data_IF_227460103330
#
_entry.id   IF_227460103330
#
_cell.length_a   1.000
_cell.length_b   1.000
_cell.length_c   1.000
_cell.angle_alpha   90.00
_cell.angle_beta   90.00
_cell.angle_gamma   90.00
#
_symmetry.space_group_name_H-M   'P 1'
#
loop_
_entity.id
_entity.type
_entity.pdbx_description
1 polymer ?
#
# COMPACT_ATOMS: atom_id res chain seq x y z
N UNK A 1 -29.04 -9.79 -1.37
CA UNK A 1 -28.16 -9.23 -2.79
C UNK A 1 -26.32 -9.30 -1.99
N UNK A 2 -25.54 -9.90 -3.03
CA UNK A 2 -24.27 -9.64 -2.64
C UNK A 2 -23.62 -8.81 -3.77
N UNK A 3 -22.55 -7.74 -3.27
CA UNK A 3 -21.93 -7.06 -4.06
C UNK A 3 -20.30 -7.63 -4.10
N UNK A 4 -19.81 -7.62 -5.09
CA UNK A 4 -18.20 -8.19 -5.66
C UNK A 4 -17.77 -6.71 -6.02
N UNK A 5 -16.61 -6.41 -5.33
CA UNK A 5 -15.40 -5.21 -5.94
C UNK A 5 -14.67 -5.85 -6.30
N UNK A 6 -14.38 -5.94 -7.92
CA UNK A 6 -12.34 -6.13 -7.93
C UNK A 6 -11.97 -5.19 -8.47
N UNK A 7 -10.88 -5.22 -7.40
CA UNK A 7 -9.44 -4.03 -8.37
C UNK A 7 -8.57 -4.16 -8.94
N UNK A 8 -8.01 -4.24 -10.02
CA UNK A 8 -6.79 -4.82 -10.13
C UNK A 8 -5.81 -3.32 -10.20
N UNK A 9 -4.96 -3.92 -8.93
CA UNK A 9 -3.78 -2.71 -9.05
C UNK A 9 -3.01 -2.67 -9.83
N UNK A 10 -2.75 -1.29 -10.71
CA UNK A 10 -1.70 -0.86 -11.03
C UNK A 10 -2.22 -1.36 -12.67
N UNK A 11 -3.51 -1.60 -12.81
CA UNK A 11 -4.35 -1.69 -14.59
C UNK A 11 -3.77 -0.90 -15.12
N UNK A 12 -4.14 0.62 -14.94
CA UNK A 12 -4.23 1.55 -15.73
C UNK A 12 -2.97 1.90 -16.12
N UNK A 13 -2.20 1.51 -17.96
CA UNK A 13 -1.30 2.45 -18.12
C UNK A 13 -1.45 3.18 -18.99
N UNK A 14 -0.71 3.90 -20.05
CA UNK A 14 -0.40 4.20 -21.34
C UNK A 14 -0.08 3.42 -22.25
N UNK A 15 -0.51 3.80 -23.68
CA UNK A 15 0.00 2.95 -24.83
C UNK A 15 1.55 2.58 -25.55
N UNK A 16 1.93 1.74 -25.33
CA UNK A 16 3.07 1.69 -25.71
C UNK A 16 3.30 0.90 -27.56
N UNK A 17 4.18 1.24 -28.18
CA UNK A 17 4.38 1.25 -30.07
C UNK A 17 4.89 -0.46 -30.10
N UNK A 18 5.48 -0.83 -29.38
CA UNK A 18 6.16 -2.18 -28.78
C UNK A 18 4.96 -3.19 -28.87
N UNK A 19 3.69 -2.47 -28.28
CA UNK A 19 2.23 -3.63 -28.54
C UNK A 19 1.79 -3.26 -29.27
N UNK A 20 1.97 -2.55 -30.37
CA UNK A 20 1.20 -2.35 -31.12
C UNK A 20 0.24 -0.88 -31.60
N UNK A 21 0.61 0.21 -30.88
CA UNK A 21 -0.07 1.28 -30.14
C UNK A 21 -1.20 0.89 -28.91
N UNK A 22 -1.13 0.05 -28.41
CA UNK A 22 -2.11 -0.71 -27.26
C UNK A 22 -1.72 -0.29 -25.70
N UNK A 23 -2.08 -0.29 -24.26
CA UNK A 23 -2.03 -0.51 -23.85
C UNK A 23 -2.27 -2.01 -23.54
N UNK A 24 -1.07 -2.10 -21.89
CA UNK A 24 -1.21 -3.93 -21.51
C UNK A 24 -2.38 -4.35 -21.65
N UNK A 25 -3.42 -3.31 -21.11
CA UNK A 25 -4.85 -4.06 -20.53
C UNK A 25 -5.68 -4.14 -22.32
N UNK A 26 -5.49 -3.58 -23.02
CA UNK A 26 -5.85 -3.50 -24.22
C UNK A 26 -4.77 -4.77 -25.71
N UNK A 27 -3.98 -5.29 -24.85
CA UNK A 27 -3.26 -6.21 -25.52
C UNK A 27 -3.19 -7.46 -24.72
N UNK A 28 -3.73 -7.61 -24.11
CA UNK A 28 -3.49 -9.32 -23.14
C UNK A 28 -5.24 -9.80 -23.24
N UNK A 29 -5.01 -10.99 -23.63
CA UNK A 29 -6.41 -11.77 -23.40
C UNK A 29 -7.09 -11.82 -22.44
N UNK A 30 -8.38 -11.21 -22.22
CA UNK A 30 -9.13 -11.16 -21.06
C UNK A 30 -10.74 -11.43 -21.50
N UNK A 31 -10.70 -12.58 -21.56
CA UNK A 31 -12.02 -13.14 -21.85
C UNK A 31 -13.24 -13.28 -21.15
N UNK A 32 -12.63 -13.24 -19.62
CA UNK A 32 -13.44 -12.86 -18.51
C UNK A 32 -13.99 -11.41 -18.58
N UNK A 33 -13.15 -10.28 -18.70
CA UNK A 33 -13.62 -9.35 -18.57
C UNK A 33 -14.26 -8.80 -19.92
N UNK A 34 -13.96 -9.02 -20.75
CA UNK A 34 -14.55 -9.08 -22.59
C UNK A 34 -16.36 -9.31 -21.95
N UNK A 35 -16.37 -10.96 -21.55
CA UNK A 35 -17.38 -11.02 -21.19
C UNK A 35 -18.61 -10.47 -20.34
N UNK A 36 -17.96 -9.60 -19.19
CA UNK A 36 -18.37 -8.95 -18.48
C UNK A 36 -18.71 -7.52 -18.41
N UNK A 37 -18.19 -7.15 -19.70
CA UNK A 37 -18.53 -5.69 -20.40
C UNK A 37 -19.54 -5.67 -21.69
N UNK A 38 -19.60 -6.72 -22.12
CA UNK A 38 -20.91 -7.52 -23.15
C UNK A 38 -21.72 -7.60 -22.28
N UNK A 39 -22.30 -7.97 -21.22
CA UNK A 39 -23.15 -8.11 -20.34
C UNK A 39 -23.92 -7.21 -19.57
N UNK A 40 -22.67 -6.10 -19.18
CA UNK A 40 -22.74 -4.86 -18.27
C UNK A 40 -22.43 -3.51 -18.62
N UNK A 41 -22.26 -2.54 -18.23
CA UNK A 41 -21.76 -1.25 -18.34
C UNK A 41 -20.42 -0.68 -17.98
N UNK A 42 -19.76 0.18 -19.00
CA UNK A 42 -18.53 0.55 -19.05
C UNK A 42 -18.43 2.00 -18.45
N UNK A 43 -17.48 2.45 -17.77
CA UNK A 43 -17.54 4.20 -17.65
C UNK A 43 -15.61 4.60 -17.22
N UNK A 44 -15.83 6.01 -16.75
CA UNK A 44 -14.50 6.11 -16.38
C UNK A 44 -14.95 6.54 -14.49
N UNK A 45 -14.08 6.03 -13.90
CA UNK A 45 -14.33 6.54 -12.47
C UNK A 45 -12.83 7.36 -12.16
N UNK A 46 -13.22 8.29 -11.62
CA UNK A 46 -12.33 9.12 -11.26
C UNK A 46 -12.20 8.37 -9.25
N UNK A 47 -11.31 7.85 -8.79
CA UNK A 47 -10.79 7.45 -7.37
C UNK A 47 -10.10 8.24 -6.59
N UNK A 48 -9.22 8.96 -7.70
CA UNK A 48 -8.53 10.38 -7.12
C UNK A 48 -9.67 11.33 -6.96
N UNK A 49 -9.34 12.14 -5.27
CA UNK A 49 -10.10 13.03 -5.79
C UNK A 49 -9.24 14.57 -5.74
N UNK A 50 -8.89 15.55 -6.62
CA UNK A 50 -8.68 16.93 -6.32
C UNK A 50 -7.93 17.73 -4.51
N UNK A 51 -6.66 17.55 -4.91
CA UNK A 51 -6.40 17.87 -3.18
C UNK A 51 -5.92 17.22 -2.31
N UNK A 52 -6.25 15.81 -2.57
CA UNK A 52 -5.88 15.22 -1.92
C UNK A 52 -4.56 13.89 -2.32
N UNK A 53 -3.72 13.25 -1.48
CA UNK A 53 -2.17 12.83 -1.49
C UNK A 53 -2.59 11.59 -3.01
N UNK A 54 -1.85 11.53 -3.52
CA UNK A 54 -2.06 10.11 -4.43
C UNK A 54 -1.24 8.69 -3.89
N UNK A 55 -2.10 8.14 -4.01
CA UNK A 55 -1.64 6.57 -3.37
C UNK A 55 -2.76 5.39 -2.91
N UNK A 56 -2.62 4.35 -2.70
CA UNK A 56 -3.40 3.44 -3.23
C UNK A 56 -4.40 3.51 -2.16
N UNK A 57 -4.17 3.71 -1.16
CA UNK A 57 -5.24 3.90 0.42
C UNK A 57 -6.30 4.85 -0.06
N UNK A 58 -5.93 6.63 -0.58
CA UNK A 58 -7.09 7.47 -1.01
C UNK A 58 -7.57 6.56 -1.98
N UNK A 59 -6.77 5.86 -3.09
CA UNK A 59 -7.69 5.55 -4.15
C UNK A 59 -8.58 4.82 -3.66
N UNK A 60 -8.49 3.48 -2.96
CA UNK A 60 -9.44 2.53 -2.25
C UNK A 60 -10.47 3.33 -1.71
N UNK A 61 -9.75 4.13 -0.76
CA UNK A 61 -11.26 5.13 0.40
C UNK A 61 -12.42 5.63 -1.07
N UNK A 62 -12.05 6.44 -1.79
CA UNK A 62 -12.79 7.04 -3.08
C UNK A 62 -13.40 5.31 -3.85
N UNK A 63 -12.89 4.13 -3.95
CA UNK A 63 -13.61 3.53 -4.53
C UNK A 63 -14.96 3.16 -3.28
N UNK A 64 -15.02 3.01 -2.10
CA UNK A 64 -15.30 2.42 -0.92
C UNK A 64 -16.78 3.67 -0.20
N UNK A 65 -16.14 5.06 -1.50
CA UNK A 65 -17.69 5.99 -1.15
C UNK A 65 -17.14 7.03 0.44
N UNK A 66 -15.49 6.76 0.83
CA UNK A 66 -15.23 7.43 2.12
C UNK A 66 -14.95 8.76 1.47
N UNK A 67 -15.39 9.56 1.60
CA UNK A 67 -15.44 10.59 1.59
C UNK A 67 -16.31 11.87 2.10
N UNK A 68 -15.30 12.93 3.00
CA UNK A 68 -14.64 14.05 2.98
C UNK A 68 -13.06 13.76 3.29
N UNK A 69 -12.23 14.87 2.95
CA UNK A 69 -10.96 15.09 2.99
C UNK A 69 -10.28 14.76 4.55
N UNK A 70 -11.26 15.15 5.48
CA UNK A 70 -11.31 15.27 7.22
C UNK A 70 -11.34 13.42 7.15
N UNK A 71 -11.63 12.68 6.61
CA UNK A 71 -11.17 11.13 7.25
C UNK A 71 -9.66 10.64 6.49
N UNK A 72 -9.34 11.15 5.62
CA UNK A 72 -7.87 10.84 5.01
C UNK A 72 -7.12 10.88 6.46
N UNK A 73 -6.68 10.01 6.76
CA UNK A 73 -5.56 9.64 7.49
C UNK A 73 -4.25 10.32 7.03
N UNK A 74 -3.80 11.31 7.69
CA UNK A 74 -2.42 12.09 7.57
C UNK A 74 -1.27 11.05 7.22
N UNK A 75 -1.36 10.05 6.23
CA UNK A 75 -0.06 9.61 6.30
C UNK A 75 -0.60 8.11 6.26
N UNK A 76 0.27 7.04 5.05
CA UNK A 76 0.09 5.63 5.46
C UNK A 76 0.22 4.76 6.71
N UNK A 77 0.83 5.36 7.55
CA UNK A 77 1.53 4.84 8.55
C UNK A 77 0.56 4.75 9.25
N UNK A 78 -0.36 5.85 10.01
CA UNK A 78 -1.47 5.37 10.90
C UNK A 78 -2.39 4.20 10.37
N UNK A 79 -2.61 4.43 9.22
CA UNK A 79 -3.48 3.18 8.57
C UNK A 79 -3.18 1.45 9.02
N UNK A 80 -1.46 1.40 8.65
CA UNK A 80 -0.92 0.33 8.75
C UNK A 80 -0.87 -0.02 10.48
N UNK A 81 -0.74 0.79 11.41
CA UNK A 81 -0.32 0.70 12.63
C UNK A 81 -1.44 0.73 13.29
N UNK A 82 -2.90 0.96 12.47
CA UNK A 82 -4.30 0.29 12.74
C UNK A 82 -4.50 -1.16 12.07
N UNK A 83 -4.29 -1.74 11.70
CA UNK A 83 -4.21 -2.47 11.29
C UNK A 83 -3.36 -3.90 11.86
N UNK A 84 -2.16 -3.02 12.64
CA UNK A 84 -1.70 -3.90 13.15
C UNK A 84 -2.42 -4.03 14.36
N UNK A 85 -3.06 -3.44 14.78
CA UNK A 85 -3.67 -3.24 16.44
C UNK A 85 -2.82 -2.67 16.79
N UNK A 86 -2.16 -1.54 16.48
CA UNK A 86 -1.08 -0.70 17.56
C UNK A 86 -2.16 0.12 18.14
N UNK A 87 -2.05 0.19 19.71
CA UNK A 87 -2.61 1.68 20.39
C UNK A 87 -2.03 2.78 19.81
N UNK A 88 -2.73 3.58 19.67
CA UNK A 88 -2.79 4.66 19.36
C UNK A 88 -3.62 6.14 19.84
N UNK A 89 -3.16 6.96 20.19
CA UNK A 89 -3.76 8.11 20.98
C UNK A 89 -3.68 9.32 19.48
N UNK A 90 -4.43 10.33 19.67
CA UNK A 90 -4.46 11.76 18.69
C UNK A 90 -3.10 12.49 18.72
N UNK A 91 -2.60 12.56 19.55
CA UNK A 91 -0.68 12.99 19.81
C UNK A 91 0.27 12.27 19.19
N UNK A 92 -0.12 11.15 19.05
CA UNK A 92 1.04 10.05 18.34
C UNK A 92 1.26 10.22 17.16
N UNK A 93 3.01 10.80 17.03
CA UNK A 93 3.27 10.23 15.67
C UNK A 93 3.59 8.95 14.92
N UNK A 94 3.25 8.50 13.98
CA UNK A 94 3.20 6.91 13.68
C UNK A 94 4.48 7.06 12.43
N UNK A 95 5.34 6.81 12.07
CA UNK A 95 6.69 6.54 11.01
C UNK A 95 6.16 4.98 10.72
N UNK A 96 6.12 4.81 9.07
CA UNK A 96 7.08 3.75 8.63
C UNK A 96 8.41 3.38 8.60
N UNK A 97 9.11 2.97 9.30
CA UNK A 97 10.56 2.45 8.85
C UNK A 97 10.94 1.32 8.10
N UNK A 98 12.21 1.23 7.87
CA UNK A 98 12.82 0.26 6.70
C UNK A 98 13.74 -0.51 7.66
N UNK A 99 14.16 -1.27 7.97
CA UNK A 99 15.90 -1.87 8.21
C UNK A 99 16.54 -1.67 7.12
N UNK A 100 17.54 -0.50 6.86
CA UNK A 100 18.65 -0.54 5.41
C UNK A 100 19.91 -1.35 6.15
N UNK A 101 20.68 -1.49 4.79
CA UNK A 101 22.31 -1.63 4.76
C UNK A 101 22.70 0.14 4.55
N UNK A 102 23.97 0.59 5.55
CA UNK A 102 24.60 1.87 5.15
C UNK A 102 26.08 1.21 5.16
N UNK A 103 27.11 1.94 4.85
CA UNK A 103 28.47 1.42 4.74
C UNK A 103 28.98 2.14 5.86
N UNK A 104 30.40 2.34 6.12
CA UNK A 104 30.86 2.71 6.72
C UNK A 104 31.73 4.64 7.19
N UNK A 105 30.90 4.74 5.92
CA UNK A 105 30.67 6.13 5.98
C UNK A 105 29.09 7.05 6.16
N UNK A 106 28.74 5.85 6.64
CA UNK A 106 26.56 5.78 6.74
C UNK A 106 25.98 6.26 5.07
N UNK A 107 26.89 6.04 4.42
CA UNK A 107 25.86 5.96 2.98
C UNK A 107 25.33 4.76 2.65
N UNK A 108 23.45 4.62 2.46
CA UNK A 108 22.88 3.65 1.89
C UNK A 108 23.23 3.18 1.05
N UNK A 109 23.42 1.73 1.27
CA UNK A 109 23.99 1.36 0.24
C UNK A 109 22.75 0.08 -0.53
N UNK A 110 22.14 -0.31 0.42
CA UNK A 110 20.96 -0.87 0.23
C UNK A 110 19.42 -0.95 1.06
N UNK A 111 18.47 -0.47 0.63
CA UNK A 111 16.87 0.15 1.21
C UNK A 111 16.41 -1.20 1.59
N UNK A 112 17.15 -2.01 1.45
CA UNK A 112 16.07 -3.65 1.93
C UNK A 112 16.85 -4.46 3.31
N UNK A 113 18.49 -4.38 3.18
CA UNK A 113 19.36 -4.19 4.18
C UNK A 113 19.89 -5.71 3.71
N UNK A 114 19.66 -6.30 2.09
CA UNK A 114 19.74 -7.52 1.95
C UNK A 114 18.62 -8.47 1.54
N UNK A 115 17.24 -7.64 1.41
CA UNK A 115 15.95 -9.07 2.23
C UNK A 115 16.17 -9.77 3.57
N UNK A 116 16.76 -8.63 4.59
CA UNK A 116 17.07 -9.50 6.01
C UNK A 116 16.07 -10.17 6.03
N UNK A 117 16.69 -11.52 7.05
CA UNK A 117 15.38 -12.86 7.29
C UNK A 117 14.42 -12.08 8.66
N UNK A 118 13.30 -12.23 8.92
CA UNK A 118 12.25 -11.72 9.71
C UNK A 118 12.77 -11.84 11.42
N UNK A 119 13.72 -13.74 11.45
CA UNK A 119 13.88 -13.72 13.12
C UNK A 119 15.35 -12.05 13.20
N UNK A 120 16.52 -12.43 12.19
CA UNK A 120 17.32 -11.14 12.73
C UNK A 120 16.82 -9.91 12.37
N UNK A 121 15.92 -9.32 11.20
CA UNK A 121 15.28 -8.17 11.77
C UNK A 121 14.41 -8.03 13.02
N UNK A 122 13.57 -8.95 13.55
CA UNK A 122 13.28 -9.14 14.69
C UNK A 122 14.40 -8.61 16.10
N UNK A 123 15.36 -9.51 16.03
CA UNK A 123 16.37 -9.56 16.25
C UNK A 123 17.00 -8.41 16.97
N UNK A 124 17.45 -8.20 15.63
CA UNK A 124 17.95 -6.39 15.99
C UNK A 124 17.08 -5.87 16.65
N UNK A 125 16.04 -5.56 15.81
CA UNK A 125 14.83 -4.53 16.27
C UNK A 125 14.88 -4.77 18.35
N UNK A 126 14.73 -5.46 18.53
CA UNK A 126 14.30 -5.26 20.29
C UNK A 126 16.31 -5.28 20.77
N UNK A 127 17.47 -5.61 19.88
CA UNK A 127 18.74 -4.77 20.26
C UNK A 127 18.68 -2.99 20.49
N UNK A 128 17.75 -2.52 19.57
CA UNK A 128 17.88 -0.72 19.34
C UNK A 128 17.71 -0.33 20.77
N UNK A 129 18.21 0.61 21.44
CA UNK A 129 17.46 1.09 23.04
C UNK A 129 17.17 2.06 21.61
N UNK A 130 15.66 2.51 22.62
CA UNK A 130 15.06 3.70 22.27
C UNK A 130 14.73 4.72 23.43
N UNK A 131 14.60 6.01 23.20
CA UNK A 131 13.92 7.06 24.18
C UNK A 131 12.45 6.72 24.92
N UNK A 132 12.28 7.00 25.64
CA UNK A 132 11.21 6.35 26.69
C UNK A 132 9.23 6.68 25.96
N UNK A 133 9.58 7.74 24.50
CA UNK A 133 9.01 8.80 23.86
C UNK A 133 8.61 7.82 22.55
N UNK A 134 9.55 6.83 22.44
CA UNK A 134 9.74 5.64 20.92
C UNK A 134 8.82 4.01 21.27
N UNK A 135 8.52 3.91 20.68
CA UNK A 135 7.63 2.67 20.29
C UNK A 135 8.41 1.89 19.24
N UNK A 136 8.64 1.31 18.83
CA UNK A 136 9.23 0.21 18.01
C UNK A 136 8.32 -0.95 17.66
N UNK A 137 7.70 -0.98 16.38
CA UNK A 137 6.89 -2.22 16.32
C UNK A 137 7.14 -2.88 15.07
N UNK A 138 7.04 -4.39 14.77
CA UNK A 138 7.32 -5.21 13.96
C UNK A 138 6.61 -5.46 13.84
N UNK A 139 5.96 -5.98 12.49
CA UNK A 139 5.02 -6.65 11.79
C UNK A 139 4.84 -8.28 12.29
N UNK A 140 4.32 -9.26 13.10
CA UNK A 140 4.54 -10.91 13.59
C UNK A 140 3.51 -11.14 13.05
N UNK A 141 2.62 -10.76 11.91
CA UNK A 141 1.38 -11.42 11.46
C UNK A 141 2.00 -12.80 10.62
N UNK A 142 2.35 -13.80 11.32
CA UNK A 142 2.17 -15.29 10.88
C UNK A 142 0.98 -15.30 10.50
N UNK A 143 0.66 -15.93 9.05
CA UNK A 143 -0.91 -16.32 8.56
C UNK A 143 -1.58 -17.29 9.44
N UNK A 144 -1.38 -17.66 10.56
CA UNK A 144 -1.89 -18.78 11.47
C UNK A 144 -3.00 -18.50 12.39
N UNK A 145 -3.37 -17.90 12.98
CA UNK A 145 -4.27 -16.97 13.66
C UNK A 145 -5.61 -16.57 12.54
N UNK A 146 -6.04 -17.20 11.81
CA UNK A 146 -7.29 -16.97 11.60
C UNK A 146 -8.31 -17.99 10.92
#
# INVERSE_FOLDING_TARGET
MKLIIVIPDGMCDIRYKELGDKSPAERANTPGMDEMLANGAIGLAKTMHDGLPLGSLVGIMGILGCYPPEYVPRGRSIFEAYALGIPMTPDDLVTRCNIVRVNGDDILEDFTAGQIGEEDAASYLRSVETPKEFALHHDHRTHADR
#
